data_IF_302476363998
#
_entry.id   IF_302476363998
#
_cell.length_a   1.000
_cell.length_b   1.000
_cell.length_c   1.000
_cell.angle_alpha   90.00
_cell.angle_beta   90.00
_cell.angle_gamma   90.00
#
_symmetry.space_group_name_H-M   'P 1'
#
loop_
_entity.id
_entity.type
_entity.pdbx_description
1 polymer ?
#
# COMPACT_ATOMS: atom_id res chain seq x y z
N UNK A 1 -6.99 -5.02 20.96
CA UNK A 1 -7.27 -6.14 20.26
C UNK A 1 -7.46 -6.43 18.91
N UNK A 2 -6.64 -6.55 17.97
CA UNK A 2 -6.75 -6.35 16.65
C UNK A 2 -7.59 -7.48 16.36
N UNK A 3 -8.42 -7.50 15.79
CA UNK A 3 -9.63 -8.76 15.62
C UNK A 3 -8.98 -9.24 14.21
N UNK A 4 -8.72 -11.00 14.32
CA UNK A 4 -8.11 -11.49 13.50
C UNK A 4 -9.42 -11.18 12.02
N UNK A 5 -8.24 -10.46 11.07
CA UNK A 5 -8.66 -10.04 9.97
C UNK A 5 -9.32 -11.20 9.24
N UNK A 6 -10.47 -11.89 8.51
CA UNK A 6 -10.94 -12.63 7.94
C UNK A 6 -9.95 -12.47 6.38
N UNK A 7 -9.51 -14.18 6.29
CA UNK A 7 -8.72 -14.43 5.59
C UNK A 7 -8.99 -13.81 3.54
N UNK A 8 -10.20 -13.52 3.25
CA UNK A 8 -10.92 -13.09 2.34
C UNK A 8 -10.73 -11.91 2.34
N UNK A 9 -10.77 -10.85 3.48
CA UNK A 9 -10.15 -9.36 3.67
C UNK A 9 -9.26 -8.99 3.10
N UNK A 10 -8.17 -10.04 4.03
CA UNK A 10 -6.37 -9.53 3.87
C UNK A 10 -6.24 -10.37 2.34
N UNK A 11 -6.34 -11.12 2.00
CA UNK A 11 -6.47 -11.81 0.52
C UNK A 11 -6.02 -10.96 -0.23
N UNK A 12 -8.04 -10.65 -0.43
CA UNK A 12 -8.30 -8.91 -1.22
C UNK A 12 -7.68 -7.86 -1.01
N UNK A 13 -7.19 -6.62 0.09
CA UNK A 13 -6.28 -6.35 0.02
C UNK A 13 -5.12 -5.88 -0.25
N UNK A 14 -4.52 -7.32 -0.21
CA UNK A 14 -3.24 -7.83 -0.53
C UNK A 14 -3.03 -7.80 -2.06
N UNK A 15 -3.91 -8.10 -2.63
CA UNK A 15 -4.25 -8.08 -4.44
C UNK A 15 -4.31 -6.94 -4.62
N UNK A 16 -5.25 -5.96 -3.96
CA UNK A 16 -5.34 -4.27 -4.35
C UNK A 16 -4.25 -3.74 -4.26
N UNK A 17 -3.18 -4.02 -3.31
CA UNK A 17 -2.07 -2.96 -3.00
C UNK A 17 -1.01 -3.69 -3.68
N UNK A 18 -0.64 -5.05 -4.33
CA UNK A 18 0.18 -5.47 -5.58
C UNK A 18 -0.36 -5.31 -6.95
N UNK A 19 -1.73 -5.59 -6.94
CA UNK A 19 -2.25 -6.31 -8.12
C UNK A 19 -3.51 -5.49 -8.31
N UNK A 20 -4.01 -4.19 -7.85
CA UNK A 20 -5.13 -4.08 -8.33
C UNK A 20 -5.48 -4.54 -9.67
N UNK A 21 -4.84 -4.25 -10.90
CA UNK A 21 -5.16 -4.98 -12.24
C UNK A 21 -5.34 -6.05 -12.19
N UNK A 22 -5.32 -6.74 -11.44
CA UNK A 22 -6.32 -8.34 -11.59
C UNK A 22 -7.13 -8.57 -10.69
N UNK A 23 -7.72 -7.31 -10.03
CA UNK A 23 -8.99 -7.67 -9.26
C UNK A 23 -10.16 -7.87 -10.84
N UNK A 24 -10.84 -8.75 -9.84
CA UNK A 24 -12.33 -9.87 -10.53
C UNK A 24 -13.09 -9.54 -9.76
N UNK A 25 -14.87 -9.24 -10.43
CA UNK A 25 -15.95 -9.82 -9.91
C UNK A 25 -15.46 -10.97 -9.00
N UNK A 26 -14.93 -11.75 -8.93
CA UNK A 26 -15.16 -13.16 -8.05
C UNK A 26 -14.07 -12.66 -6.70
N UNK A 27 -13.40 -11.57 -7.08
CA UNK A 27 -12.90 -11.29 -5.72
C UNK A 27 -13.75 -10.53 -5.14
N UNK A 28 -14.96 -9.67 -5.67
CA UNK A 28 -16.13 -9.09 -5.23
C UNK A 28 -17.20 -9.81 -4.43
N UNK A 29 -17.10 -10.79 -5.13
CA UNK A 29 -18.57 -11.63 -4.82
C UNK A 29 -18.22 -12.12 -3.73
N UNK A 30 -16.92 -13.08 -3.63
CA UNK A 30 -16.62 -13.56 -2.10
C UNK A 30 -16.10 -12.62 -0.74
N UNK A 31 -16.24 -11.80 -0.89
CA UNK A 31 -16.24 -10.61 0.14
C UNK A 31 -17.88 -10.43 0.19
N UNK A 32 -18.36 -10.54 -0.85
CA UNK A 32 -20.19 -10.28 -0.41
C UNK A 32 -20.61 -11.34 0.16
N UNK A 33 -20.43 -12.98 -0.13
CA UNK A 33 -20.43 -14.23 0.46
C UNK A 33 -20.25 -14.21 1.73
N UNK A 34 -18.70 -13.40 1.70
CA UNK A 34 -18.26 -12.92 3.55
C UNK A 34 -19.09 -12.52 4.26
N UNK A 35 -19.95 -11.85 4.12
CA UNK A 35 -21.25 -10.47 4.37
C UNK A 35 -20.98 -9.03 4.52
N UNK A 36 -19.68 -8.60 3.64
CA UNK A 36 -19.56 -7.31 3.44
C UNK A 36 -20.47 -6.84 2.54
N UNK A 37 -20.69 -5.38 2.89
CA UNK A 37 -22.02 -4.73 1.98
C UNK A 37 -20.61 -3.94 0.77
N UNK A 38 -21.32 -3.46 -0.44
CA UNK A 38 -20.77 -3.04 -1.47
C UNK A 38 -20.17 -1.79 -0.66
N UNK A 39 -20.82 -0.88 0.19
CA UNK A 39 -20.05 0.18 0.81
C UNK A 39 -18.64 0.01 0.98
N UNK A 40 -18.51 -1.37 2.41
CA UNK A 40 -17.51 -1.52 2.90
C UNK A 40 -16.48 -2.21 2.00
N UNK A 41 -16.84 -2.58 0.60
CA UNK A 41 -15.40 -3.39 0.32
C UNK A 41 -14.91 -1.96 -0.81
N UNK A 42 -15.82 -1.39 -0.92
CA UNK A 42 -15.64 0.29 -1.96
C UNK A 42 -14.46 0.93 -0.94
N UNK A 43 -14.83 1.02 0.52
CA UNK A 43 -13.97 1.60 1.32
C UNK A 43 -13.10 0.99 1.26
N UNK A 44 -12.65 -0.61 1.49
CA UNK A 44 -11.71 -1.04 1.39
C UNK A 44 -10.89 -0.88 0.41
N UNK A 45 -11.69 -1.02 -0.85
CA UNK A 45 -10.60 -1.02 -2.21
C UNK A 45 -9.80 0.40 -1.95
N UNK A 46 -10.72 1.22 -1.97
CA UNK A 46 -9.82 3.00 -1.41
C UNK A 46 -8.87 2.99 -0.62
N UNK A 47 -9.20 2.75 0.73
CA UNK A 47 -8.10 2.60 1.71
C UNK A 47 -6.66 1.52 1.46
N UNK A 48 -6.86 0.86 0.90
CA UNK A 48 -5.74 -0.21 0.61
C UNK A 48 -4.89 0.30 -1.08
N UNK A 49 -5.75 0.70 -1.50
CA UNK A 49 -4.95 1.56 -3.19
C UNK A 49 -4.34 3.29 -2.41
N UNK A 50 -5.02 3.77 -1.23
CA UNK A 50 -4.29 4.78 -0.60
C UNK A 50 -3.17 4.53 -0.22
N UNK A 51 -3.70 3.65 1.01
CA UNK A 51 -2.25 3.22 1.85
C UNK A 51 -0.94 2.50 1.04
N UNK A 52 -0.95 2.04 0.09
CA UNK A 52 -0.08 1.32 -1.02
C UNK A 52 0.28 2.45 -1.70
N UNK A 53 -0.28 3.80 -2.18
CA UNK A 53 0.05 5.24 -3.11
C UNK A 53 0.83 5.68 -1.56
N UNK A 54 0.68 6.29 -0.49
CA UNK A 54 1.10 6.45 0.48
C UNK A 54 2.50 6.09 0.94
N UNK A 55 2.68 4.87 1.11
CA UNK A 55 3.64 4.15 1.36
C UNK A 55 4.92 4.23 0.11
N UNK A 56 4.51 3.91 -1.16
CA UNK A 56 5.26 3.80 -2.24
C UNK A 56 5.47 6.01 -1.48
N UNK A 57 5.27 6.78 -1.59
CA UNK A 57 5.68 7.88 -1.60
C UNK A 57 6.55 8.42 -0.46
N UNK A 58 6.43 8.08 0.74
CA UNK A 58 6.90 7.88 1.35
C UNK A 58 8.58 7.54 1.52
N UNK A 59 8.54 6.35 0.94
CA UNK A 59 9.71 5.22 0.59
C UNK A 59 10.66 6.32 -0.31
N UNK A 60 9.83 6.64 -1.62
CA UNK A 60 10.41 7.95 -2.26
C UNK A 60 11.04 9.27 -1.80
N UNK A 61 10.42 9.54 -0.91
CA UNK A 61 11.04 11.00 -0.40
C UNK A 61 12.13 10.45 0.94
N UNK A 62 12.21 9.78 1.67
CA UNK A 62 13.27 9.06 1.96
C UNK A 62 14.43 8.54 1.04
N UNK A 63 14.18 8.08 0.30
CA UNK A 63 15.28 8.03 -0.73
C UNK A 63 15.95 9.21 -1.51
N UNK A 64 15.51 10.20 -1.45
CA UNK A 64 15.45 11.67 -1.64
C UNK A 64 16.13 12.39 -1.11
N UNK A 65 15.73 12.05 0.45
CA UNK A 65 16.82 12.58 1.22
C UNK A 65 18.09 12.10 1.90
N UNK A 66 18.04 11.03 1.65
CA UNK A 66 19.36 10.48 1.87
C UNK A 66 20.25 10.26 -0.04
N UNK A 67 20.00 10.66 -0.41
CA UNK A 67 20.56 11.18 -2.12
C UNK A 67 21.32 12.35 -1.60
N UNK A 68 20.18 13.06 -0.90
CA UNK A 68 20.99 14.97 -0.91
C UNK A 68 21.57 14.47 0.14
N UNK A 69 21.91 13.92 1.62
CA UNK A 69 23.01 14.01 2.62
C UNK A 69 24.05 13.61 2.33
N UNK A 70 23.83 12.37 0.96
CA UNK A 70 25.32 11.69 0.29
C UNK A 70 25.93 12.57 -0.16
N UNK A 71 24.90 13.16 -1.08
CA UNK A 71 25.98 14.63 -2.35
C UNK A 71 26.88 15.17 -1.41
N UNK A 72 26.47 15.92 -0.19
CA UNK A 72 26.77 16.85 0.98
C UNK A 72 28.10 16.36 1.47
N UNK A 73 27.74 15.25 2.13
CA UNK A 73 29.47 14.29 2.84
C UNK A 73 30.25 14.56 1.80
N UNK A 74 30.07 14.36 0.99
CA UNK A 74 30.63 13.73 -0.29
C UNK A 74 31.77 15.10 -0.99
N UNK A 75 30.75 15.87 -0.71
CA UNK A 75 31.52 17.51 -0.86
C UNK A 75 32.19 18.10 0.04
N UNK A 76 32.31 17.56 1.19
CA UNK A 76 33.35 18.32 2.08
C UNK A 76 34.30 17.43 2.93
N UNK A 77 34.18 16.43 2.11
CA UNK A 77 35.59 15.30 1.90
C UNK A 77 36.27 15.61 1.17
N UNK A 78 36.19 16.70 0.17
CA UNK A 78 37.26 16.99 -1.54
C UNK A 78 38.21 17.86 -1.08
N UNK A 79 38.44 18.81 -0.06
CA UNK A 79 39.26 19.77 0.25
C UNK A 79 40.02 19.12 1.42
N UNK A 80 41.15 18.64 0.88
CA UNK A 80 42.58 18.24 2.05
C UNK A 80 43.95 17.86 1.34
#
# INVERSE_FOLDING_TARGET
MGQDVPDAVAGYVDKVRRHAYQVTDRDIEQLREAGYSEDQIFELTVAAAYGAARLRLDRAMDAMAALSSSAEASREGGGS
#
